data_IF_499033930434
#
_entry.id   IF_499033930434
#
_cell.length_a   1.000
_cell.length_b   1.000
_cell.length_c   1.000
_cell.angle_alpha   90.00
_cell.angle_beta   90.00
_cell.angle_gamma   90.00
#
_symmetry.space_group_name_H-M   'P 1'
#
loop_
_entity.id
_entity.type
_entity.pdbx_description
1 polymer ?
#
# COMPACT_ATOMS: atom_id res chain seq x y z
N UNK A 1 -7.52 16.07 -26.60
CA UNK A 1 -7.03 16.85 -25.16
C UNK A 1 -6.99 16.03 -24.11
N UNK A 2 -5.91 15.75 -23.43
CA UNK A 2 -5.36 15.75 -22.61
C UNK A 2 -4.13 17.27 -22.01
N UNK A 3 -4.18 17.53 -20.65
CA UNK A 3 -4.31 18.60 -19.92
C UNK A 3 -3.15 19.65 -20.30
N UNK A 4 -2.80 20.57 -20.04
CA UNK A 4 -1.63 21.76 -20.54
C UNK A 4 -0.61 21.11 -18.72
N UNK A 5 0.42 20.25 -18.88
CA UNK A 5 1.32 20.41 -17.78
C UNK A 5 1.81 21.49 -17.92
N UNK A 6 1.90 21.50 -16.59
CA UNK A 6 1.86 22.85 -15.59
C UNK A 6 3.28 22.91 -15.85
N UNK A 7 3.98 23.04 -17.00
CA UNK A 7 5.46 24.57 -16.99
C UNK A 7 4.43 25.69 -16.37
N UNK A 8 4.53 25.94 -15.04
CA UNK A 8 4.84 27.02 -14.49
C UNK A 8 6.50 27.25 -14.76
N UNK A 9 6.78 27.79 -15.87
CA UNK A 9 8.35 28.27 -15.98
C UNK A 9 8.66 29.40 -14.73
N UNK A 10 8.85 28.41 -13.36
CA UNK A 10 9.33 29.65 -12.59
C UNK A 10 10.59 30.20 -13.17
N UNK A 11 10.80 31.60 -13.06
CA UNK A 11 11.85 32.03 -13.61
C UNK A 11 12.90 32.34 -12.93
N UNK A 12 12.56 31.80 -11.23
CA UNK A 12 13.56 31.27 -10.06
C UNK A 12 14.71 31.11 -10.65
N UNK A 13 15.74 31.30 -9.89
CA UNK A 13 17.52 30.36 -10.62
C UNK A 13 17.56 29.58 -9.34
N UNK A 14 17.99 28.74 -9.24
CA UNK A 14 18.28 27.36 -8.42
C UNK A 14 19.81 27.46 -8.34
N UNK A 15 20.30 26.79 -7.34
CA UNK A 15 21.76 26.08 -7.26
C UNK A 15 21.38 24.60 -7.17
N UNK A 16 22.07 23.61 -7.93
CA UNK A 16 22.13 22.30 -7.47
C UNK A 16 22.94 22.66 -6.38
N UNK A 17 22.74 21.31 -5.20
CA UNK A 17 23.36 21.53 -3.64
C UNK A 17 23.51 19.94 -3.52
N UNK A 18 24.62 19.74 -2.71
CA UNK A 18 24.95 18.35 -1.88
C UNK A 18 24.92 18.50 -0.50
N UNK A 19 25.20 17.30 -0.13
CA UNK A 19 24.99 17.09 1.42
C UNK A 19 26.33 16.57 1.68
N UNK A 20 26.43 15.61 2.81
CA UNK A 20 28.03 15.35 3.03
C UNK A 20 27.55 13.42 2.68
N UNK A 21 26.45 13.45 2.51
CA UNK A 21 26.02 12.21 2.22
C UNK A 21 25.87 11.61 1.03
N UNK A 22 26.61 13.08 -0.15
CA UNK A 22 26.37 12.87 -1.66
C UNK A 22 24.85 12.73 -1.98
N UNK A 23 24.15 13.51 -1.50
CA UNK A 23 22.30 13.51 -2.05
C UNK A 23 22.22 14.97 -2.61
N UNK A 24 21.60 14.70 -3.93
CA UNK A 24 21.58 16.03 -4.70
C UNK A 24 20.41 17.06 -4.62
N UNK A 25 20.11 18.02 -4.64
CA UNK A 25 18.87 18.69 -4.81
C UNK A 25 18.90 20.11 -5.30
N UNK A 26 17.85 20.71 -5.35
CA UNK A 26 17.95 22.69 -6.01
C UNK A 26 17.45 23.06 -4.64
N UNK A 27 17.89 24.01 -4.60
CA UNK A 27 17.71 25.55 -3.77
C UNK A 27 17.39 26.57 -4.45
N UNK A 28 17.02 27.76 -3.94
CA UNK A 28 16.88 29.03 -4.44
C UNK A 28 18.03 29.34 -4.35
N UNK A 29 18.77 30.22 -5.45
CA UNK A 29 19.51 30.93 -5.02
C UNK A 29 19.68 32.71 -4.28
N UNK A 30 18.22 32.81 -4.13
CA UNK A 30 18.47 34.20 -3.27
C UNK A 30 18.52 33.64 -2.13
N UNK A 31 18.60 32.34 -1.26
CA UNK A 31 18.22 32.05 0.10
C UNK A 31 19.82 31.18 0.00
N UNK A 32 19.79 31.82 1.78
CA UNK A 32 21.19 31.40 2.30
C UNK A 32 20.86 29.53 2.45
N UNK A 33 22.03 29.07 2.19
CA UNK A 33 22.23 27.67 2.31
C UNK A 33 21.78 26.67 3.37
N UNK A 34 21.26 25.42 3.52
CA UNK A 34 20.80 25.14 5.21
C UNK A 34 22.36 24.22 5.38
N UNK A 35 22.24 24.16 7.28
CA UNK A 35 23.49 23.34 7.37
C UNK A 35 24.12 22.01 6.84
N UNK A 36 25.17 22.32 6.14
CA UNK A 36 25.41 20.73 5.47
C UNK A 36 25.11 20.27 4.45
N UNK A 37 24.29 21.40 3.61
CA UNK A 37 24.63 21.59 2.52
C UNK A 37 25.61 22.54 1.45
N UNK A 38 26.32 21.95 0.29
CA UNK A 38 27.31 22.55 -0.53
C UNK A 38 26.55 22.83 -1.75
N UNK A 39 26.78 24.64 -2.56
CA UNK A 39 26.87 23.85 -4.10
C UNK A 39 27.38 23.21 -4.69
N UNK A 40 27.12 22.83 -5.84
CA UNK A 40 27.47 21.64 -6.73
C UNK A 40 27.27 21.95 -7.74
N UNK A 41 28.06 22.55 -8.17
CA UNK A 41 28.07 22.76 -9.70
C UNK A 41 27.41 23.51 -10.92
N UNK A 42 26.26 23.55 -10.54
CA UNK A 42 25.27 23.54 -11.52
C UNK A 42 24.40 25.00 -11.46
N UNK A 43 24.39 26.36 -11.78
CA UNK A 43 23.45 27.54 -11.34
C UNK A 43 21.98 27.32 -12.35
N UNK A 44 21.20 27.48 -12.48
CA UNK A 44 19.96 28.25 -13.41
C UNK A 44 18.54 27.85 -13.21
N UNK A 45 17.77 27.69 -14.58
CA UNK A 45 16.44 27.07 -14.20
C UNK A 45 16.08 25.86 -13.58
N UNK A 46 15.19 25.29 -12.97
CA UNK A 46 14.43 24.53 -12.33
C UNK A 46 14.91 23.01 -13.05
N UNK A 47 14.53 23.22 -14.70
CA UNK A 47 14.87 21.81 -15.49
C UNK A 47 16.32 22.20 -15.52
N UNK A 48 17.14 22.75 -15.60
CA UNK A 48 18.71 22.62 -16.03
C UNK A 48 19.43 21.84 -14.66
N UNK A 49 18.77 22.58 -13.84
CA UNK A 49 19.50 22.29 -12.29
C UNK A 49 18.88 20.12 -12.35
N UNK A 50 17.29 20.29 -12.30
CA UNK A 50 17.12 18.75 -12.19
C UNK A 50 17.86 18.05 -13.51
N UNK A 51 18.15 18.44 -15.03
CA UNK A 51 18.63 17.95 -15.33
C UNK A 51 20.62 17.12 -15.45
N UNK A 52 21.04 18.35 -14.62
CA UNK A 52 22.56 18.12 -14.28
C UNK A 52 22.43 16.87 -13.30
N UNK A 53 21.34 17.01 -12.31
CA UNK A 53 21.13 16.07 -11.15
C UNK A 53 20.99 15.08 -11.80
N UNK A 54 20.52 14.56 -13.01
CA UNK A 54 20.09 13.15 -13.23
C UNK A 54 21.59 12.64 -13.45
N UNK A 55 21.75 13.93 -14.89
CA UNK A 55 23.25 13.35 -15.13
C UNK A 55 24.87 13.29 -14.05
N UNK A 56 24.64 13.43 -12.95
CA UNK A 56 25.52 13.75 -11.98
C UNK A 56 25.11 12.32 -10.60
N UNK A 57 24.11 12.13 -10.70
CA UNK A 57 23.60 11.14 -9.63
C UNK A 57 23.71 9.99 -9.74
N UNK A 58 24.82 9.37 -10.28
CA UNK A 58 25.33 8.10 -11.13
C UNK A 58 24.07 6.74 -10.22
N UNK A 59 24.60 6.70 -8.42
CA UNK A 59 24.56 6.03 -7.46
C UNK A 59 23.80 6.67 -6.26
N UNK A 60 22.50 6.48 -6.06
CA UNK A 60 20.99 7.30 -4.95
C UNK A 60 22.05 6.70 -3.76
N UNK A 61 22.49 5.65 -3.71
CA UNK A 61 22.86 4.97 -2.00
C UNK A 61 23.92 6.56 -1.26
N UNK A 62 23.41 6.35 -0.24
CA UNK A 62 23.73 7.19 0.86
C UNK A 62 25.40 6.74 0.74
N UNK A 63 26.16 7.76 1.20
CA UNK A 63 27.61 7.42 1.40
C UNK A 63 28.38 6.79 2.15
N UNK A 64 27.22 6.66 3.45
CA UNK A 64 27.60 6.37 4.21
C UNK A 64 27.45 4.59 4.30
N UNK A 65 26.12 4.38 3.76
CA UNK A 65 26.08 3.15 2.98
C UNK A 65 27.07 2.31 2.48
N UNK A 66 27.43 3.21 1.18
CA UNK A 66 28.53 2.75 0.38
C UNK A 66 29.94 2.03 0.80
N UNK A 67 30.39 3.17 1.94
CA UNK A 67 31.70 2.88 2.79
C UNK A 67 31.22 1.93 3.55
N UNK A 68 29.84 1.32 4.67
CA UNK A 68 30.06 0.25 5.12
C UNK A 68 30.01 -1.14 4.00
N UNK A 69 29.07 -0.76 2.90
CA UNK A 69 29.49 -2.31 2.16
C UNK A 69 31.04 -2.33 1.80
N UNK A 70 31.51 -1.47 1.40
CA UNK A 70 33.41 -1.33 1.11
C UNK A 70 33.80 -2.42 2.31
N UNK A 71 33.24 -1.27 3.43
CA UNK A 71 34.60 -1.64 4.68
C UNK A 71 33.66 -3.06 5.23
N UNK A 72 32.43 -3.96 4.24
CA UNK A 72 31.80 -4.97 4.90
C UNK A 72 31.65 -5.71 3.41
N UNK A 73 32.16 -6.08 2.95
CA UNK A 73 32.14 -7.08 1.55
C UNK A 73 31.25 -8.02 1.56
N UNK A 74 31.54 -8.88 2.38
CA UNK A 74 30.89 -10.26 2.92
C UNK A 74 29.58 -10.14 3.84
N UNK A 75 29.18 -9.14 4.35
CA UNK A 75 28.12 -8.76 5.25
C UNK A 75 26.59 -8.57 4.71
N UNK A 76 26.59 -9.44 3.08
CA UNK A 76 25.34 -9.21 2.13
C UNK A 76 25.39 -10.98 1.47
N UNK A 77 26.29 -11.67 2.04
CA UNK A 77 26.60 -12.69 0.87
C UNK A 77 26.13 -14.21 1.97
N UNK A 78 26.34 -14.13 3.41
CA UNK A 78 26.37 -14.87 4.57
C UNK A 78 25.57 -14.36 5.35
N UNK A 79 24.05 -13.77 5.77
CA UNK A 79 23.49 -14.79 5.63
C UNK A 79 21.85 -14.30 5.20
N UNK A 80 21.22 -15.34 4.60
CA UNK A 80 19.91 -15.32 4.37
C UNK A 80 19.45 -15.13 5.05
N UNK A 81 18.98 -14.29 5.98
CA UNK A 81 18.46 -14.00 7.23
C UNK A 81 17.16 -15.35 7.34
N UNK A 82 17.55 -16.26 8.59
CA UNK A 82 17.00 -17.14 8.86
C UNK A 82 15.87 -15.86 8.94
N UNK A 83 14.64 -16.37 8.65
CA UNK A 83 13.06 -15.21 8.73
C UNK A 83 12.91 -15.89 10.09
N UNK A 84 13.34 -14.48 11.20
CA UNK A 84 12.44 -15.09 12.60
C UNK A 84 11.39 -15.21 13.12
N UNK A 85 10.25 -15.31 11.41
CA UNK A 85 9.01 -15.87 11.47
C UNK A 85 8.82 -16.85 10.98
N UNK A 86 9.65 -17.28 9.95
CA UNK A 86 9.69 -19.00 9.72
C UNK A 86 8.91 -19.65 10.16
N UNK A 87 8.87 -19.72 11.09
CA UNK A 87 8.37 -21.26 12.25
C UNK A 87 6.88 -20.26 12.78
N UNK A 88 6.35 -19.06 12.04
CA UNK A 88 5.14 -18.48 12.39
C UNK A 88 4.03 -18.44 11.10
N UNK A 89 3.01 -18.98 11.17
CA UNK A 89 1.91 -19.27 10.42
C UNK A 89 1.64 -17.74 9.89
N UNK A 90 1.78 -17.78 8.43
CA UNK A 90 1.48 -16.48 7.88
C UNK A 90 0.06 -16.31 8.50
N UNK A 91 -0.25 -14.70 8.12
CA UNK A 91 -1.37 -14.30 7.97
C UNK A 91 -2.56 -15.17 6.97
N UNK A 92 -2.15 -15.59 5.52
CA UNK A 92 -2.77 -16.16 4.81
C UNK A 92 -3.06 -17.52 6.14
N UNK A 93 -2.18 -18.45 6.15
CA UNK A 93 -2.58 -19.58 6.89
C UNK A 93 -3.25 -19.47 7.95
N UNK A 94 -2.86 -18.50 9.08
CA UNK A 94 -4.15 -18.08 9.82
C UNK A 94 -5.52 -17.83 9.85
N UNK A 95 -6.12 -17.50 8.63
CA UNK A 95 -7.02 -17.06 8.52
C UNK A 95 -7.88 -17.91 7.48
N UNK A 96 -6.80 -18.94 6.98
CA UNK A 96 -7.24 -20.21 5.83
C UNK A 96 -7.51 -20.89 6.92
N UNK A 97 -6.95 -21.00 7.99
CA UNK A 97 -7.39 -22.12 9.20
C UNK A 97 -9.04 -22.10 9.65
N UNK A 98 -10.14 -22.72 9.28
CA UNK A 98 -11.59 -22.28 9.72
C UNK A 98 -12.15 -21.35 9.61
N UNK A 99 -12.92 -20.86 10.12
CA UNK A 99 -14.05 -19.80 10.00
C UNK A 99 -14.05 -19.03 11.02
N UNK A 100 -13.20 -17.17 10.97
CA UNK A 100 -12.86 -16.05 12.01
C UNK A 100 -14.43 -15.08 11.70
N UNK A 101 -14.67 -14.52 12.72
CA UNK A 101 -15.63 -13.54 13.12
C UNK A 101 -15.18 -12.63 12.15
N UNK A 102 -16.58 -11.42 11.33
CA UNK A 102 -16.11 -10.44 10.34
C UNK A 102 -16.84 -9.73 10.68
N UNK A 103 -16.31 -8.43 10.50
CA UNK A 103 -17.66 -7.34 10.33
C UNK A 103 -17.66 -6.11 8.84
N UNK A 104 -18.37 -6.18 8.44
CA UNK A 104 -18.39 -4.94 7.69
C UNK A 104 -18.02 -3.97 7.85
N UNK A 105 -16.66 -3.28 7.53
CA UNK A 105 -16.33 -1.62 7.53
C UNK A 105 -16.95 -1.02 6.27
N UNK A 106 -17.84 -0.01 6.71
CA UNK A 106 -18.50 0.61 5.97
C UNK A 106 -18.17 1.92 6.51
N UNK A 107 -18.01 3.00 5.62
CA UNK A 107 -17.43 4.87 6.21
C UNK A 107 -18.38 5.60 5.17
N UNK A 108 -19.03 6.11 5.49
CA UNK A 108 -19.35 6.96 7.00
C UNK A 108 -20.24 5.92 7.71
N UNK A 109 -21.48 6.06 7.04
CA UNK A 109 -23.00 5.25 8.14
C UNK A 109 -22.58 3.76 7.42
N UNK A 110 -23.04 2.60 8.35
CA UNK A 110 -22.74 1.55 8.52
C UNK A 110 -24.16 1.23 8.52
N UNK A 111 -24.83 0.67 7.54
CA UNK A 111 -25.74 0.28 7.00
C UNK A 111 -26.12 -0.87 6.11
N UNK A 112 -26.88 -1.19 6.45
CA UNK A 112 -27.81 -2.60 5.18
C UNK A 112 -27.84 -2.07 3.93
N UNK A 113 -28.32 -0.58 3.79
CA UNK A 113 -28.78 -0.35 2.52
C UNK A 113 -27.20 0.52 1.60
N UNK A 114 -25.84 0.98 2.71
CA UNK A 114 -24.83 1.47 2.11
C UNK A 114 -23.72 0.04 1.82
N UNK A 115 -24.35 -1.31 2.56
CA UNK A 115 -23.79 -2.59 2.39
C UNK A 115 -24.02 -2.92 0.80
N UNK A 116 -25.25 -2.58 0.77
CA UNK A 116 -26.11 -3.12 -0.69
C UNK A 116 -25.38 -2.50 -1.64
N UNK A 117 -25.10 -1.18 -1.43
CA UNK A 117 -24.75 -0.39 -2.68
C UNK A 117 -23.21 -0.63 -2.81
N UNK A 118 -22.31 -1.35 -1.55
CA UNK A 118 -20.91 -2.10 -2.18
C UNK A 118 -20.75 -2.74 -3.07
N UNK A 119 -21.54 -3.86 -1.84
CA UNK A 119 -21.83 -4.76 -2.92
C UNK A 119 -21.58 -4.66 -4.47
N UNK A 120 -23.10 -4.07 -4.92
CA UNK A 120 -23.18 -3.63 -6.59
C UNK A 120 -22.48 -2.96 -7.10
N UNK A 121 -20.80 -2.41 -6.33
CA UNK A 121 -19.86 -1.64 -6.50
C UNK A 121 -19.07 -2.98 -6.94
N UNK A 122 -19.27 -4.33 -6.65
CA UNK A 122 -18.23 -4.86 -6.59
C UNK A 122 -17.00 -4.84 -5.88
N UNK A 123 -16.70 -4.51 -4.72
CA UNK A 123 -15.82 -4.60 -4.00
C UNK A 123 -16.52 -3.85 -2.46
N UNK A 124 -16.02 -4.50 -1.14
CA UNK A 124 -16.12 -4.37 0.10
C UNK A 124 -14.91 -5.05 1.27
N UNK A 125 -14.72 -4.03 1.98
CA UNK A 125 -14.00 -4.30 2.95
C UNK A 125 -14.57 -4.89 4.36
N UNK A 126 -13.89 -5.74 4.49
CA UNK A 126 -14.56 -7.03 5.31
C UNK A 126 -13.38 -6.96 6.80
N UNK A 127 -13.30 -6.81 7.66
CA UNK A 127 -12.66 -6.77 9.44
C UNK A 127 -12.78 -8.11 9.94
N UNK A 128 -11.63 -8.61 10.26
CA UNK A 128 -11.05 -9.92 10.81
C UNK A 128 -10.86 -9.42 12.25
N UNK A 129 -11.99 -9.33 13.20
CA UNK A 129 -12.06 -9.09 14.71
C UNK A 129 -11.29 -10.10 15.04
N UNK A 130 -10.78 -11.53 14.75
CA UNK A 130 -9.95 -12.21 15.84
C UNK A 130 -8.97 -12.04 15.68
N UNK A 131 -7.89 -11.37 15.04
CA UNK A 131 -7.04 -11.13 14.84
C UNK A 131 -6.50 -9.83 15.85
N UNK A 132 -4.92 -9.73 16.00
CA UNK A 132 -4.66 -9.05 16.77
C UNK A 132 -4.34 -7.11 16.53
N UNK A 133 -5.53 -6.51 17.31
CA UNK A 133 -5.84 -5.29 16.44
C UNK A 133 -6.62 -5.56 15.52
N UNK A 134 -7.35 -6.29 14.63
CA UNK A 134 -8.09 -6.53 13.82
C UNK A 134 -8.22 -6.08 12.54
N UNK A 135 -7.60 -7.27 11.73
CA UNK A 135 -7.36 -7.09 10.18
C UNK A 135 -8.13 -6.65 9.05
N UNK A 136 -8.02 -5.37 8.66
CA UNK A 136 -9.15 -5.18 7.44
C UNK A 136 -8.62 -5.36 6.04
N UNK A 137 -9.58 -6.00 5.38
CA UNK A 137 -9.03 -7.15 3.88
C UNK A 137 -10.06 -6.14 2.87
N UNK A 138 -9.92 -5.40 1.69
CA UNK A 138 -10.27 -5.43 0.65
C UNK A 138 -10.92 -6.35 -0.36
N UNK A 139 -11.85 -6.47 -0.36
CA UNK A 139 -12.12 -7.74 -1.29
C UNK A 139 -12.82 -7.38 -2.64
N UNK A 140 -12.84 -8.10 -3.49
CA UNK A 140 -12.96 -7.47 -5.03
C UNK A 140 -14.01 -8.99 -5.21
N UNK A 141 -15.04 -8.39 -5.06
CA UNK A 141 -16.04 -9.54 -5.34
C UNK A 141 -16.48 -9.98 -6.50
N UNK A 142 -16.47 -11.29 -6.72
CA UNK A 142 -17.02 -12.11 -7.97
C UNK A 142 -18.48 -12.73 -7.96
N UNK A 143 -19.32 -11.43 -8.64
CA UNK A 143 -20.30 -11.61 -8.67
C UNK A 143 -21.48 -12.87 -8.71
N UNK A 144 -20.73 -14.05 -9.89
CA UNK A 144 -21.25 -15.01 -9.81
C UNK A 144 -21.52 -15.50 -8.44
N UNK A 145 -20.47 -15.91 -7.60
CA UNK A 145 -20.44 -16.69 -6.85
C UNK A 145 -21.25 -16.08 -5.37
N UNK A 146 -21.66 -14.86 -5.63
CA UNK A 146 -22.26 -14.41 -4.42
C UNK A 146 -23.72 -14.62 -4.41
N UNK A 147 -24.37 -15.53 -3.30
CA UNK A 147 -25.24 -15.34 -2.88
C UNK A 147 -26.05 -14.59 -2.06
N UNK A 148 -27.27 -13.30 -2.69
CA UNK A 148 -27.70 -12.42 -2.12
C UNK A 148 -29.15 -12.41 -2.25
N UNK A 149 -29.76 -14.14 -2.58
CA UNK A 149 -31.24 -14.54 -2.55
C UNK A 149 -31.49 -14.55 -0.79
N UNK A 150 -32.58 -13.87 -0.77
CA UNK A 150 -33.18 -13.57 0.45
C UNK A 150 -33.00 -12.77 1.73
N UNK A 151 -31.85 -11.92 1.04
CA UNK A 151 -31.46 -10.49 1.52
C UNK A 151 -32.44 -9.83 0.79
N UNK A 152 -32.47 -8.44 2.13
CA UNK A 152 -33.47 -7.07 2.03
C UNK A 152 -32.68 -6.58 2.32
N UNK A 153 -31.69 -5.59 2.17
CA UNK A 153 -30.82 -4.63 2.29
C UNK A 153 -31.52 -3.38 2.19
N UNK A 154 -32.74 -3.07 2.24
CA UNK A 154 -33.65 -1.57 2.42
C UNK A 154 -34.12 -1.91 4.04
N UNK A 155 -34.33 -2.96 4.23
CA UNK A 155 -34.87 -3.61 5.41
C UNK A 155 -34.55 -3.99 6.52
N UNK A 156 -32.66 -4.31 6.32
CA UNK A 156 -31.71 -4.70 7.09
C UNK A 156 -31.95 -6.64 7.02
N UNK A 157 -32.35 -7.33 6.86
CA UNK A 157 -32.95 -8.27 6.95
C UNK A 157 -32.13 -9.46 6.04
N UNK A 158 -31.64 -10.95 6.66
CA UNK A 158 -31.17 -11.74 6.13
C UNK A 158 -30.02 -11.76 6.25
N UNK A 159 -29.28 -12.87 5.63
CA UNK A 159 -27.87 -13.33 5.35
C UNK A 159 -27.78 -13.23 4.07
N UNK A 160 -26.42 -13.01 3.61
CA UNK A 160 -25.58 -12.63 2.38
C UNK A 160 -24.15 -13.62 2.51
N UNK A 161 -23.83 -14.56 1.27
CA UNK A 161 -22.52 -14.98 1.13
C UNK A 161 -22.06 -14.32 0.57
N UNK A 162 -20.88 -13.35 0.59
CA UNK A 162 -19.88 -13.04 -0.91
C UNK A 162 -19.06 -14.23 -1.06
N UNK A 163 -18.57 -13.87 -2.36
CA UNK A 163 -17.05 -14.16 -2.73
C UNK A 163 -16.14 -13.52 -3.17
N UNK A 164 -15.31 -13.46 -2.94
CA UNK A 164 -14.37 -12.47 -3.57
C UNK A 164 -13.22 -13.17 -3.80
N UNK A 165 -11.87 -11.85 -4.48
CA UNK A 165 -10.14 -12.27 -4.53
C UNK A 165 -9.67 -11.26 -3.62
N UNK A 166 -8.26 -11.46 -3.36
CA UNK A 166 -7.45 -10.44 -2.75
C UNK A 166 -5.94 -11.25 -3.16
N UNK A 167 -5.43 -10.21 -2.60
CA UNK A 167 -3.53 -10.31 -3.06
C UNK A 167 -3.62 -9.97 -1.40
N UNK A 168 -2.81 -11.28 -0.39
CA UNK A 168 -2.17 -11.11 0.89
C UNK A 168 -1.03 -11.38 0.56
N UNK A 169 -0.08 -10.74 1.08
CA UNK A 169 1.50 -10.51 1.61
C UNK A 169 2.13 -11.67 -0.01
N UNK A 170 1.46 -10.91 -0.72
CA UNK A 170 1.64 -11.44 -2.56
C UNK A 170 1.14 -12.88 -2.99
N UNK A 171 0.48 -13.35 -1.42
CA UNK A 171 -0.59 -14.19 -2.11
C UNK A 171 -2.02 -14.36 -2.71
N UNK A 172 -2.26 -14.79 -3.99
CA UNK A 172 -3.48 -14.86 -4.63
C UNK A 172 -4.75 -15.64 -3.15
N UNK A 173 -5.28 -14.61 -2.57
CA UNK A 173 -6.48 -15.73 -1.87
C UNK A 173 -7.95 -15.32 -2.63
N UNK A 174 -8.80 -16.57 -2.61
CA UNK A 174 -9.97 -16.27 -2.42
C UNK A 174 -10.92 -15.97 -0.75
N UNK A 175 -11.43 -15.19 -0.93
CA UNK A 175 -12.36 -14.47 0.35
C UNK A 175 -13.26 -15.24 0.19
N UNK A 176 -14.14 -15.90 0.92
CA UNK A 176 -15.70 -16.22 1.32
C UNK A 176 -16.32 -15.57 2.65
N UNK A 177 -17.72 -15.27 2.69
CA UNK A 177 -18.20 -14.56 4.16
C UNK A 177 -19.11 -14.61 3.67
N UNK A 178 -20.04 -15.19 5.14
CA UNK A 178 -21.15 -15.23 5.06
C UNK A 178 -21.78 -14.09 6.05
N UNK A 179 -22.52 -12.91 5.64
CA UNK A 179 -22.84 -11.74 6.67
C UNK A 179 -24.77 -11.24 7.31
N UNK A 180 -24.60 -11.48 7.85
CA UNK A 180 -26.24 -11.16 8.67
C UNK A 180 -26.19 -9.74 8.19
N UNK A 181 -27.44 -9.26 7.81
CA UNK A 181 -27.88 -7.47 7.23
C UNK A 181 -28.21 -6.80 8.38
N UNK A 182 -28.67 -7.69 9.66
CA UNK A 182 -28.99 -6.87 10.96
C UNK A 182 -28.06 -6.36 11.65
N UNK A 183 -27.23 -7.06 11.78
CA UNK A 183 -25.70 -7.02 12.80
C UNK A 183 -24.25 -6.59 11.53
N UNK A 184 -24.51 -6.41 10.22
CA UNK A 184 -23.19 -6.51 9.34
C UNK A 184 -22.31 -7.18 9.99
N UNK A 185 -22.15 -8.39 10.81
CA UNK A 185 -21.57 -8.80 11.31
C UNK A 185 -21.44 -10.64 11.00
N UNK A 186 -20.41 -11.22 10.97
CA UNK A 186 -20.78 -12.88 10.12
C UNK A 186 -19.34 -13.52 10.41
N UNK A 187 -19.24 -14.46 9.76
CA UNK A 187 -17.98 -15.29 9.62
C UNK A 187 -17.53 -15.45 7.88
N UNK A 188 -16.67 -15.24 8.22
CA UNK A 188 -15.37 -15.64 6.54
C UNK A 188 -14.15 -16.13 6.97
N UNK A 189 -13.85 -16.74 5.71
CA UNK A 189 -12.20 -17.60 5.57
C UNK A 189 -11.24 -17.28 4.66
N UNK A 190 -10.71 -17.17 4.32
CA UNK A 190 -9.34 -17.29 3.08
C UNK A 190 -9.00 -18.66 2.13
N UNK A 191 -8.81 -18.70 1.20
CA UNK A 191 -8.21 -19.91 0.84
C UNK A 191 -7.09 -19.32 -0.47
N UNK A 192 -5.99 -20.31 -0.35
CA UNK A 192 -5.01 -19.36 -1.25
C UNK A 192 -5.84 -20.36 -3.04
N UNK A 193 -5.42 -19.32 -3.94
CA UNK A 193 -5.47 -20.22 -5.33
C UNK A 193 -4.07 -20.39 -5.99
N UNK A 194 -4.11 -21.74 -6.52
CA UNK A 194 -3.48 -21.81 -6.87
C UNK A 194 -3.08 -20.86 -8.30
N UNK A 195 -1.87 -20.33 -8.64
CA UNK A 195 -1.40 -19.51 -9.82
C UNK A 195 -1.38 -20.50 -11.07
#
# INVERSE_FOLDING_TARGET
>A
MTGPTDETADDRTYHVVRNAEEQYSIWPAEQELPDGWTVAGKTGGRAECLSHIDEVWTDMRPLSLRRFMAEHPDGLAEEAAEDPYADTPSLVDRLSDGDHRVEVSLRPDRTAAAFGEAVERGFVFLRFTGTEGGTELGVELVAEDCVLAGADFAAGTGEVRLSGVLELDFVPVACTASIDLATLAGRGSLAVRPV
#
